data_IF_391190999340
#
_entry.id   IF_391190999340
#
_cell.length_a   1.000
_cell.length_b   1.000
_cell.length_c   1.000
_cell.angle_alpha   90.00
_cell.angle_beta   90.00
_cell.angle_gamma   90.00
#
_symmetry.space_group_name_H-M   'P 1'
#
loop_
_entity.id
_entity.type
_entity.pdbx_description
1 polymer ?
#
# COMPACT_ATOMS: atom_id res chain seq x y z
N UNK A 1 4.32 -20.34 0.06
CA UNK A 1 5.23 -19.84 0.08
C UNK A 1 5.58 -18.48 -0.70
N UNK A 2 5.52 -17.73 -0.48
CA UNK A 2 5.70 -16.67 -0.54
C UNK A 2 6.73 -15.69 -0.23
N UNK A 3 7.79 -15.22 -1.42
CA UNK A 3 8.80 -14.76 -0.74
C UNK A 3 8.54 -13.08 -1.45
N UNK A 4 8.78 -12.05 -0.59
CA UNK A 4 8.69 -10.58 -0.76
C UNK A 4 10.26 -10.10 -1.53
N UNK A 5 9.58 -9.75 -2.41
CA UNK A 5 10.88 -9.06 -3.39
C UNK A 5 11.73 -8.38 -2.71
N UNK A 6 11.14 -7.18 -1.83
CA UNK A 6 11.40 -6.03 -1.18
C UNK A 6 12.29 -6.25 0.04
N UNK A 7 11.73 -6.98 0.77
CA UNK A 7 12.42 -7.60 1.82
C UNK A 7 13.42 -8.83 2.11
N UNK A 8 13.35 -9.46 0.87
CA UNK A 8 13.53 -11.04 0.38
C UNK A 8 13.40 -12.02 1.81
N UNK A 9 12.48 -12.05 2.86
CA UNK A 9 12.15 -12.86 4.02
C UNK A 9 10.49 -13.70 2.76
N UNK A 10 10.06 -15.10 3.80
CA UNK A 10 9.14 -15.33 3.94
C UNK A 10 7.66 -14.27 4.36
N UNK A 11 6.34 -14.44 3.87
CA UNK A 11 5.85 -13.16 4.22
C UNK A 11 4.99 -13.77 5.43
N UNK A 12 4.87 -14.61 5.95
CA UNK A 12 4.30 -15.42 6.90
C UNK A 12 5.35 -15.66 7.79
N UNK A 13 6.81 -16.03 7.83
CA UNK A 13 7.50 -15.70 8.69
C UNK A 13 7.98 -14.66 9.58
N UNK A 14 7.41 -13.03 9.05
CA UNK A 14 8.10 -11.97 9.51
C UNK A 14 6.89 -11.13 10.11
N UNK A 15 7.36 -10.41 11.00
CA UNK A 15 6.58 -9.53 11.99
C UNK A 15 5.67 -8.38 10.70
N UNK A 16 6.88 -8.03 9.83
CA UNK A 16 6.22 -6.87 8.53
C UNK A 16 7.76 -6.61 7.51
N UNK A 17 7.29 -6.38 6.66
CA UNK A 17 8.28 -5.96 5.45
C UNK A 17 9.53 -4.81 5.69
N UNK A 18 10.39 -5.54 5.87
CA UNK A 18 11.62 -4.24 6.48
C UNK A 18 11.53 -3.29 5.17
N UNK A 19 11.49 -4.08 4.02
CA UNK A 19 11.75 -3.06 2.31
C UNK A 19 11.17 -2.04 2.30
N UNK A 20 9.68 -2.17 2.88
CA UNK A 20 8.90 -1.55 2.18
C UNK A 20 8.49 -0.04 3.24
N UNK A 21 9.65 1.04 3.30
CA UNK A 21 9.47 1.59 4.51
C UNK A 21 8.87 3.10 3.94
N UNK A 22 8.87 3.41 2.18
CA UNK A 22 8.87 4.36 1.49
C UNK A 22 8.28 3.94 0.15
N UNK A 23 6.95 4.59 -0.30
CA UNK A 23 6.61 4.79 -1.15
C UNK A 23 6.96 6.03 -1.65
N UNK A 24 7.56 5.53 -3.17
CA UNK A 24 8.23 6.13 -5.05
C UNK A 24 7.49 6.64 -5.21
N UNK A 25 6.95 8.18 -5.88
CA UNK A 25 6.76 8.33 -6.85
C UNK A 25 6.85 8.92 -8.15
N UNK A 26 6.29 8.51 -9.47
CA UNK A 26 6.64 8.92 -10.31
C UNK A 26 7.73 10.53 -10.50
N UNK A 27 6.89 11.50 -9.80
CA UNK A 27 7.57 12.91 -9.57
C UNK A 27 8.82 12.92 -8.72
N UNK A 28 9.62 11.89 -8.55
CA UNK A 28 10.33 11.92 -7.27
C UNK A 28 10.25 12.06 -6.00
N UNK A 29 8.91 12.11 -5.31
CA UNK A 29 8.87 12.23 -4.28
C UNK A 29 8.61 11.01 -3.50
N UNK A 30 8.91 11.26 -2.04
CA UNK A 30 9.06 10.15 -1.56
C UNK A 30 7.61 10.26 -0.32
N UNK A 31 7.26 9.24 0.10
CA UNK A 31 5.77 9.12 1.16
C UNK A 31 6.31 8.00 2.03
N UNK A 32 6.42 7.96 3.47
CA UNK A 32 6.32 6.95 4.21
C UNK A 32 5.10 5.96 3.83
N UNK A 33 5.18 4.68 4.01
CA UNK A 33 4.42 3.62 3.76
C UNK A 33 3.73 3.63 4.94
N UNK A 34 2.40 3.21 4.90
CA UNK A 34 1.03 3.45 5.97
C UNK A 34 0.95 2.16 6.71
N UNK A 35 1.58 2.05 8.10
CA UNK A 35 1.17 0.76 8.36
C UNK A 35 0.10 -0.09 8.69
N UNK A 36 0.33 -1.24 8.91
CA UNK A 36 -1.14 -2.00 9.13
C UNK A 36 -1.62 -1.14 10.19
N UNK A 37 -3.16 -0.96 10.54
CA UNK A 37 -4.03 -0.39 11.21
C UNK A 37 -4.17 0.86 11.52
N UNK A 38 -3.10 1.74 10.89
CA UNK A 38 -3.21 3.30 10.96
C UNK A 38 -3.84 3.78 9.45
N UNK A 39 -4.27 2.81 8.30
CA UNK A 39 -4.87 3.08 7.31
C UNK A 39 -6.14 4.20 7.70
N UNK A 40 -6.53 5.24 7.18
CA UNK A 40 -7.75 6.34 6.91
C UNK A 40 -8.56 5.41 6.36
N UNK A 41 -8.11 4.65 4.94
CA UNK A 41 -9.37 4.26 3.98
C UNK A 41 -10.31 2.92 4.47
N UNK A 42 -10.09 2.44 6.00
CA UNK A 42 -10.47 1.37 6.79
C UNK A 42 -11.58 2.19 7.67
N UNK A 43 -12.22 2.11 7.55
CA UNK A 43 -13.60 2.65 8.50
C UNK A 43 -14.84 3.59 8.40
N UNK A 44 -15.82 3.38 8.65
CA UNK A 44 -16.71 3.66 7.97
C UNK A 44 -16.37 5.86 8.66
N UNK A 45 -17.58 6.34 8.21
CA UNK A 45 -17.48 7.71 8.26
C UNK A 45 -17.53 7.40 9.92
N UNK A 46 -17.40 8.80 10.33
CA UNK A 46 -17.01 8.05 12.56
C UNK A 46 -16.61 7.13 13.04
N UNK A 47 -16.50 6.05 12.31
CA UNK A 47 -15.91 5.17 12.67
C UNK A 47 -14.61 4.49 12.60
N UNK A 48 -13.47 5.29 13.47
CA UNK A 48 -12.15 4.39 12.37
C UNK A 48 -11.96 2.88 12.66
N UNK A 49 -11.55 2.14 11.37
CA UNK A 49 -11.19 1.23 12.12
C UNK A 49 -9.99 1.03 12.42
N UNK A 50 -10.33 -0.37 13.53
CA UNK A 50 -8.86 -0.82 14.43
C UNK A 50 -8.41 -2.44 14.51
N UNK A 51 -7.68 -2.53 13.90
CA UNK A 51 -7.14 -3.99 14.00
C UNK A 51 -7.37 -4.74 15.58
N UNK A 52 -8.09 -5.88 15.43
CA UNK A 52 -8.10 -6.37 16.99
C UNK A 52 -6.90 -6.96 17.31
N UNK A 53 -6.41 -7.59 18.76
CA UNK A 53 -5.06 -7.99 19.10
C UNK A 53 -5.21 -9.33 18.57
N UNK A 54 -3.76 -9.27 18.17
CA UNK A 54 -3.03 -10.35 17.36
C UNK A 54 -3.72 -10.85 16.13
N UNK A 55 -4.90 -9.42 15.74
CA UNK A 55 -5.16 -9.78 14.33
C UNK A 55 -3.69 -9.61 13.04
N UNK A 56 -3.42 -10.27 12.37
CA UNK A 56 -2.52 -9.72 11.28
C UNK A 56 -3.35 -9.41 9.60
N UNK A 57 -2.50 -8.77 9.02
CA UNK A 57 -3.22 -8.46 7.58
C UNK A 57 -3.45 -9.61 6.80
N UNK A 58 -5.04 -9.77 6.63
CA UNK A 58 -5.50 -10.74 5.62
C UNK A 58 -4.67 -11.33 4.27
N UNK A 59 -4.00 -10.07 4.14
CA UNK A 59 -3.36 -10.42 2.27
C UNK A 59 -2.43 -10.33 2.70
N UNK A 60 -1.40 -10.16 3.40
CA UNK A 60 0.46 -9.99 3.25
C UNK A 60 0.34 -10.73 4.94
N UNK A 61 -0.48 -10.95 5.50
CA UNK A 61 -0.07 -11.45 6.83
C UNK A 61 1.02 -10.26 7.79
N UNK A 62 1.20 -9.36 7.94
CA UNK A 62 1.94 -8.46 8.55
C UNK A 62 0.80 -8.11 9.85
N UNK A 63 1.79 -7.91 11.19
CA UNK A 63 1.19 -7.24 12.05
C UNK A 63 0.80 -6.18 12.32
N UNK A 64 0.20 -5.90 13.48
CA UNK A 64 -0.29 -4.45 13.80
C UNK A 64 0.28 -3.85 13.87
N UNK A 65 0.70 -2.05 13.56
CA UNK A 65 2.04 -1.62 13.20
C UNK A 65 3.12 -2.08 12.03
N UNK A 66 2.91 -2.71 11.67
CA UNK A 66 4.22 -3.31 10.78
C UNK A 66 3.94 -2.86 9.90
N UNK A 67 4.64 -2.70 8.32
CA UNK A 67 4.60 -2.07 7.47
C UNK A 67 3.99 -2.70 6.49
N UNK A 68 2.88 -3.34 5.34
CA UNK A 68 2.78 -4.04 4.37
C UNK A 68 4.12 -3.93 3.84
N UNK A 69 3.93 -5.68 2.88
CA UNK A 69 4.70 -6.29 1.98
C UNK A 69 3.72 -5.76 0.15
N UNK A 70 4.52 -5.02 -0.07
CA UNK A 70 4.71 -4.17 -1.35
C UNK A 70 3.51 -4.99 -2.00
N UNK A 71 2.44 -4.62 -2.94
CA UNK A 71 1.09 -5.48 -3.82
C UNK A 71 0.42 -5.69 -2.70
N UNK A 72 0.09 -5.30 -1.58
CA UNK A 72 -1.36 -5.73 -0.60
C UNK A 72 -2.46 -5.00 -0.94
N UNK A 73 -3.27 -5.66 -0.68
CA UNK A 73 -4.41 -4.76 -1.39
C UNK A 73 -5.28 -3.98 0.02
N UNK A 74 -4.83 -4.57 1.31
CA UNK A 74 -5.48 -3.53 2.30
C UNK A 74 -3.70 -2.20 2.22
N UNK A 75 -2.80 -1.91 1.69
CA UNK A 75 -2.53 -0.90 1.46
C UNK A 75 -2.62 0.63 1.31
N UNK A 76 -3.04 1.30 2.06
CA UNK A 76 -3.27 3.09 1.17
C UNK A 76 -1.97 3.69 1.48
N UNK A 77 -2.27 4.60 -0.21
CA UNK A 77 -1.88 5.43 -0.76
C UNK A 77 -1.10 6.55 0.20
N UNK A 78 -0.16 7.00 0.74
CA UNK A 78 0.01 7.97 1.21
C UNK A 78 0.15 9.26 0.89
N UNK A 79 0.18 9.47 -0.40
CA UNK A 79 -0.50 10.74 -0.91
C UNK A 79 -2.26 10.89 -1.29
N UNK A 80 -2.75 9.72 -1.75
CA UNK A 80 -4.15 10.53 -1.83
C UNK A 80 -5.43 9.16 -0.66
N UNK A 81 -4.80 8.23 -0.34
CA UNK A 81 -5.25 7.59 0.63
C UNK A 81 -6.69 6.66 0.04
N UNK A 82 -6.33 6.57 -1.18
CA UNK A 82 -6.78 5.61 -1.96
C UNK A 82 -6.09 3.89 -1.64
N UNK A 83 -6.72 2.85 -2.28
CA UNK A 83 -5.61 1.54 -2.16
C UNK A 83 -4.76 1.81 -3.08
N UNK A 84 -3.52 1.74 -3.00
CA UNK A 84 -1.97 1.76 -3.43
C UNK A 84 -2.17 1.54 -4.80
N UNK A 85 -2.01 0.12 -4.84
CA UNK A 85 -1.55 -1.04 -6.05
C UNK A 85 -3.13 -0.24 -7.10
N UNK A 86 -4.05 0.19 -6.82
CA UNK A 86 -5.18 1.01 -7.68
C UNK A 86 -5.58 2.27 -7.63
N UNK A 87 -4.76 3.52 -7.27
CA UNK A 87 -4.90 4.46 -7.09
C UNK A 87 -4.61 5.65 -8.43
N UNK A 88 -3.79 4.95 -8.83
CA UNK A 88 -2.70 5.39 -10.12
C UNK A 88 -2.18 6.64 -9.58
N UNK A 89 -2.10 6.94 -8.45
CA UNK A 89 -0.22 7.95 -7.88
C UNK A 89 0.49 7.35 -8.70
N UNK A 90 0.74 6.04 -8.62
CA UNK A 90 2.29 5.50 -9.54
C UNK A 90 2.45 5.05 -11.08
N UNK A 91 0.93 5.84 -11.87
CA UNK A 91 1.25 5.22 -12.84
C UNK A 91 1.83 6.92 -12.95
N UNK A 92 3.16 6.75 -14.51
CA UNK A 92 3.60 7.69 -15.20
C UNK A 92 2.79 7.92 -16.10
N UNK A 93 2.90 9.99 -15.93
CA UNK A 93 1.58 10.69 -16.99
C UNK A 93 1.94 10.76 -18.50
N UNK A 94 2.33 9.58 -18.89
CA UNK A 94 2.66 9.51 -20.45
C UNK A 94 1.85 8.30 -20.93
N UNK A 95 0.51 8.34 -21.08
CA UNK A 95 -0.46 7.98 -21.85
C UNK A 95 -1.50 8.31 -21.39
N UNK A 96 -2.41 9.57 -22.05
CA UNK A 96 -3.05 9.68 -22.89
C UNK A 96 -3.37 11.02 -23.59
N UNK A 97 -1.93 11.69 -24.33
CA UNK A 97 -2.10 12.77 -25.19
C UNK A 97 -2.57 11.89 -26.48
N UNK A 98 -4.10 11.09 -26.75
CA UNK A 98 -4.74 10.87 -28.02
C UNK A 98 -5.13 12.03 -28.61
N UNK A 99 -4.47 12.29 -29.35
CA UNK A 99 -5.24 13.59 -30.83
C UNK A 99 -6.32 13.11 -31.05
N UNK A 100 -7.48 13.47 -30.26
CA UNK A 100 -9.03 13.24 -30.61
C UNK A 100 -9.26 13.95 -32.11
N UNK A 101 -8.42 13.14 -32.92
CA UNK A 101 -8.87 14.05 -34.59
C UNK A 101 -9.96 13.59 -34.42
N UNK A 102 -10.90 14.60 -34.65
CA UNK A 102 -12.99 14.69 -35.03
C UNK A 102 -12.41 14.24 -36.57
N UNK A 103 -13.46 13.07 -36.99
CA UNK A 103 -13.75 12.84 -38.23
C UNK A 103 -14.98 12.32 -37.89
#
# INVERSE_FOLDING_TARGET
MAICDWCREEMLDVEGCSGNAVVEFPDGSTKPSIPYGEERRCGGPGKPWAPGPGQRCHDCHVAVGERHHPGCDWEECPRCGHQLISCGCLDDEEEDAQPSTLH
#
